data_IF_556603615793
#
_entry.id   IF_556603615793
#
_cell.length_a   1.000
_cell.length_b   1.000
_cell.length_c   1.000
_cell.angle_alpha   90.00
_cell.angle_beta   90.00
_cell.angle_gamma   90.00
#
_symmetry.space_group_name_H-M   'P 1'
#
loop_
_entity.id
_entity.type
_entity.pdbx_description
1 polymer ?
#
# COMPACT_ATOMS: atom_id res chain seq x y z
N UNK A 1 -1.18 -1.39 38.40
CA UNK A 1 -0.15 -1.46 39.05
C UNK A 1 -0.13 -2.82 39.64
N UNK A 2 0.96 -3.70 38.67
CA UNK A 2 0.01 -5.12 39.65
C UNK A 2 0.64 -4.99 41.53
N UNK A 3 -0.71 -5.57 42.00
CA UNK A 3 0.02 -5.64 43.84
C UNK A 3 1.30 -6.03 44.21
N UNK A 4 2.03 -5.81 45.04
CA UNK A 4 3.30 -6.24 44.78
C UNK A 4 3.55 -7.43 45.76
N UNK A 5 2.46 -7.47 47.35
CA UNK A 5 1.99 -8.08 47.81
C UNK A 5 1.27 -9.50 47.71
N UNK A 6 0.69 -9.36 46.11
CA UNK A 6 -0.14 -10.82 45.35
C UNK A 6 0.99 -11.25 44.40
N UNK A 7 1.90 -10.56 44.35
CA UNK A 7 2.82 -11.49 43.26
C UNK A 7 3.97 -12.38 44.49
N UNK A 8 4.13 -11.81 45.12
CA UNK A 8 4.71 -12.50 46.46
C UNK A 8 3.88 -14.08 47.31
N UNK A 9 2.98 -13.40 47.31
CA UNK A 9 2.32 -14.71 47.98
C UNK A 9 1.93 -15.91 46.81
N UNK A 10 1.52 -15.43 45.81
CA UNK A 10 1.52 -16.24 44.73
C UNK A 10 2.80 -16.98 43.96
N UNK A 11 3.94 -16.63 44.11
CA UNK A 11 5.37 -17.73 44.03
C UNK A 11 5.57 -18.03 45.24
N UNK A 12 5.23 -17.64 46.50
CA UNK A 12 4.95 -18.62 47.67
C UNK A 12 4.20 -19.89 47.47
N UNK A 13 2.91 -19.88 46.63
CA UNK A 13 2.30 -20.59 46.66
C UNK A 13 2.78 -21.69 45.58
N UNK A 14 3.28 -21.21 44.48
CA UNK A 14 4.02 -22.32 43.47
C UNK A 14 4.99 -22.79 43.86
N UNK A 15 5.62 -22.20 44.75
CA UNK A 15 7.18 -23.25 45.73
C UNK A 15 6.54 -24.35 46.25
N UNK A 16 5.37 -23.79 47.16
CA UNK A 16 4.84 -24.98 48.03
C UNK A 16 4.07 -25.94 47.83
N UNK A 17 3.61 -25.32 45.98
CA UNK A 17 3.02 -26.83 45.48
C UNK A 17 4.28 -27.37 44.49
N UNK A 18 5.60 -27.01 44.51
CA UNK A 18 6.84 -27.32 43.72
C UNK A 18 7.25 -28.81 44.95
N UNK A 19 7.07 -28.60 46.01
CA UNK A 19 7.62 -28.78 47.16
C UNK A 19 6.53 -30.42 47.46
N UNK A 20 5.43 -30.38 47.27
CA UNK A 20 4.75 -31.04 47.58
C UNK A 20 4.15 -31.15 49.09
N UNK A 21 4.38 -29.65 49.46
CA UNK A 21 3.38 -29.46 50.80
C UNK A 21 2.40 -28.62 50.76
N UNK A 22 1.19 -29.19 51.39
CA UNK A 22 -0.40 -28.75 51.61
C UNK A 22 -0.22 -27.49 51.36
N UNK A 23 -1.22 -26.56 50.66
CA UNK A 23 -1.12 -25.15 50.10
C UNK A 23 -2.62 -24.70 50.95
N UNK A 24 -3.14 -25.46 52.19
CA UNK A 24 -4.42 -25.23 52.82
C UNK A 24 -3.48 -23.71 54.08
N UNK A 25 -2.28 -23.80 54.47
CA UNK A 25 -2.13 -22.44 55.13
C UNK A 25 -2.07 -21.24 54.71
N UNK A 26 -1.75 -21.11 53.55
CA UNK A 26 -1.66 -19.88 52.79
C UNK A 26 -3.00 -19.00 52.97
N UNK A 27 -3.21 -17.70 53.62
CA UNK A 27 -3.94 -17.01 53.62
C UNK A 27 -4.20 -16.66 52.33
N UNK A 28 -4.92 -17.15 51.96
CA UNK A 28 -5.60 -16.50 50.24
C UNK A 28 -6.50 -15.70 50.13
N UNK A 29 -6.32 -14.05 50.44
CA UNK A 29 -7.17 -13.20 50.18
C UNK A 29 -8.45 -13.18 49.24
N UNK A 30 -9.38 -13.48 50.29
CA UNK A 30 -10.33 -13.59 48.98
C UNK A 30 -10.63 -12.58 47.88
N UNK A 31 -10.15 -13.00 46.57
CA UNK A 31 -9.58 -12.24 45.55
C UNK A 31 -11.44 -11.42 44.98
N UNK A 32 -11.69 -10.29 46.17
CA UNK A 32 -12.69 -9.53 45.87
C UNK A 32 -12.56 -8.92 44.43
N UNK A 33 -13.61 -9.32 43.29
CA UNK A 33 -13.69 -9.11 42.01
C UNK A 33 -13.22 -7.89 42.04
N UNK A 34 -12.61 -7.63 41.31
CA UNK A 34 -11.86 -5.87 41.32
C UNK A 34 -13.05 -5.11 40.80
N UNK A 35 -13.07 -4.17 41.04
CA UNK A 35 -14.67 -3.37 41.03
C UNK A 35 -14.41 -2.38 39.60
N UNK A 36 -15.12 -2.68 38.25
CA UNK A 36 -14.77 -1.63 36.91
C UNK A 36 -14.38 -0.72 37.50
N UNK A 37 -14.12 0.11 38.18
CA UNK A 37 -13.46 1.59 38.85
C UNK A 37 -12.12 1.17 39.56
N UNK A 38 -11.57 0.31 39.70
CA UNK A 38 -10.07 -0.10 40.21
C UNK A 38 -9.29 -0.84 39.13
N UNK A 39 -9.99 -1.01 38.00
CA UNK A 39 -9.35 -1.65 36.68
C UNK A 39 -9.42 -0.31 35.76
N UNK A 40 -8.08 0.90 35.70
CA UNK A 40 -7.46 2.10 34.82
C UNK A 40 -7.99 0.67 33.23
N UNK A 41 -8.61 1.77 32.80
CA UNK A 41 -8.82 1.34 31.24
C UNK A 41 -7.53 1.48 30.46
N UNK A 42 -7.26 0.53 29.85
CA UNK A 42 -6.13 0.07 29.22
C UNK A 42 -5.84 1.10 27.94
N UNK A 43 -4.14 1.46 28.68
CA UNK A 43 -4.12 2.89 27.46
C UNK A 43 -4.11 2.20 25.92
N UNK A 44 -5.28 2.81 25.40
CA UNK A 44 -4.87 2.77 24.05
C UNK A 44 -5.02 3.51 22.74
N UNK A 45 -4.41 5.01 23.04
CA UNK A 45 -3.33 6.13 22.68
C UNK A 45 -2.33 6.64 22.73
N UNK A 46 -1.30 6.48 22.46
CA UNK A 46 0.05 7.30 22.77
C UNK A 46 0.57 8.08 21.73
N UNK A 47 1.03 9.75 22.04
CA UNK A 47 1.44 10.45 21.38
C UNK A 47 2.61 10.92 22.07
N UNK A 48 3.74 10.64 20.89
CA UNK A 48 5.07 11.18 21.08
C UNK A 48 5.92 12.08 20.09
N UNK A 49 5.81 13.28 20.33
CA UNK A 49 6.43 14.25 19.25
C UNK A 49 7.46 14.63 19.66
N UNK A 50 8.23 14.37 20.67
CA UNK A 50 9.57 14.76 20.83
C UNK A 50 10.69 13.31 21.39
N UNK A 51 11.55 13.34 20.67
CA UNK A 51 12.78 12.49 20.89
C UNK A 51 12.98 12.19 22.76
N UNK A 52 12.91 13.11 23.78
CA UNK A 52 12.74 13.35 24.72
C UNK A 52 11.91 12.07 25.47
N UNK A 53 10.45 11.93 25.08
CA UNK A 53 9.20 11.49 25.90
C UNK A 53 9.26 10.08 25.37
N UNK A 54 9.83 9.86 23.76
CA UNK A 54 9.99 8.48 23.60
C UNK A 54 10.26 7.51 24.23
N UNK A 55 10.34 6.27 24.68
CA UNK A 55 10.39 5.30 25.42
C UNK A 55 11.37 4.52 25.57
N UNK A 56 12.97 4.65 25.72
CA UNK A 56 13.85 4.02 24.93
C UNK A 56 13.58 3.10 26.29
N UNK A 57 13.73 2.96 27.54
CA UNK A 57 13.91 1.65 28.24
C UNK A 57 12.09 0.97 28.62
N UNK A 58 10.75 1.46 28.53
CA UNK A 58 9.84 1.09 28.94
C UNK A 58 9.17 0.96 27.85
N UNK A 59 8.28 -0.40 27.85
CA UNK A 59 7.74 -1.39 26.27
C UNK A 59 6.34 -0.73 26.62
N UNK A 60 6.01 0.00 24.83
CA UNK A 60 4.53 0.02 24.58
C UNK A 60 3.48 -0.55 25.05
N UNK A 61 2.31 -0.33 25.68
CA UNK A 61 0.99 -0.49 26.07
C UNK A 61 0.55 -1.93 24.75
N UNK A 62 0.92 -2.99 25.55
CA UNK A 62 0.41 -4.10 23.85
C UNK A 62 -1.16 -3.99 23.94
N UNK A 63 -1.94 -3.19 24.88
CA UNK A 63 -3.55 -2.45 24.14
C UNK A 63 -3.96 -1.22 23.28
N UNK A 64 -2.65 -0.47 22.47
CA UNK A 64 -2.87 0.54 22.46
C UNK A 64 -3.46 0.22 20.74
N UNK A 65 -4.28 1.07 20.27
CA UNK A 65 -4.60 1.23 19.45
C UNK A 65 -4.25 2.38 18.05
N UNK A 66 -3.97 2.94 18.98
CA UNK A 66 -3.08 4.15 18.16
C UNK A 66 -1.84 5.26 18.89
N UNK A 67 -0.66 5.11 17.76
CA UNK A 67 0.53 5.29 18.26
C UNK A 67 0.87 6.64 17.20
N UNK A 68 1.48 7.56 17.76
CA UNK A 68 1.70 8.96 16.96
C UNK A 68 3.03 8.97 17.60
N UNK A 69 4.34 8.84 16.51
CA UNK A 69 5.38 8.78 17.30
C UNK A 69 6.13 9.93 15.87
N UNK A 70 5.82 10.94 16.34
CA UNK A 70 6.52 12.45 15.20
C UNK A 70 7.36 13.00 15.71
N UNK A 71 8.01 13.41 14.56
CA UNK A 71 9.41 14.84 15.40
C UNK A 71 10.53 14.03 15.97
N UNK A 72 10.60 12.47 16.17
CA UNK A 72 11.30 11.87 17.20
C UNK A 72 12.62 11.22 16.15
N UNK A 73 13.04 12.14 14.98
CA UNK A 73 14.64 12.09 14.22
C UNK A 73 14.37 10.01 14.27
N UNK A 74 13.62 9.21 14.37
CA UNK A 74 13.87 8.10 13.88
C UNK A 74 14.12 7.51 12.74
N UNK A 75 15.70 7.00 12.57
CA UNK A 75 15.95 6.93 11.54
C UNK A 75 15.54 5.04 11.05
N UNK A 76 14.64 4.55 12.01
CA UNK A 76 14.26 3.22 12.04
C UNK A 76 12.83 3.15 12.31
N UNK A 77 11.99 2.12 12.37
CA UNK A 77 10.80 1.89 13.26
C UNK A 77 11.19 0.46 14.27
N UNK A 78 10.81 0.76 15.29
CA UNK A 78 11.09 0.10 16.53
C UNK A 78 10.99 -1.51 16.85
N UNK A 79 11.33 -2.06 16.70
CA UNK A 79 10.76 -3.44 16.73
C UNK A 79 9.38 -3.81 17.56
N UNK A 80 9.46 -2.77 18.73
CA UNK A 80 8.36 -3.10 19.62
C UNK A 80 7.11 -2.60 19.32
N UNK A 81 6.80 -1.77 18.41
CA UNK A 81 6.27 -1.15 18.03
C UNK A 81 5.20 -2.59 16.92
N UNK A 82 6.10 -3.26 16.33
CA UNK A 82 5.83 -4.60 15.43
C UNK A 82 5.38 -5.12 16.41
N UNK A 83 4.97 -5.60 17.74
CA UNK A 83 4.41 -6.41 18.24
C UNK A 83 3.10 -5.89 18.71
N UNK A 84 2.73 -4.83 18.10
CA UNK A 84 1.46 -4.43 18.50
C UNK A 84 0.13 -4.67 17.52
N UNK A 85 -0.01 -6.09 18.36
CA UNK A 85 -1.57 -6.35 17.16
C UNK A 85 -2.48 -5.54 17.68
N UNK A 86 -2.86 -5.07 18.09
CA UNK A 86 -3.93 -4.46 18.38
C UNK A 86 -4.51 -3.00 17.36
N UNK A 87 -3.20 -2.53 16.71
CA UNK A 87 -2.53 -1.21 16.81
C UNK A 87 -3.55 -1.24 15.04
N UNK A 88 -4.54 0.28 15.05
CA UNK A 88 -5.30 0.73 14.08
C UNK A 88 -4.58 1.64 13.06
N UNK A 89 -3.75 2.58 14.19
CA UNK A 89 -3.19 3.70 13.36
C UNK A 89 -2.03 3.80 14.15
N UNK A 90 -1.28 4.17 12.98
CA UNK A 90 0.34 4.77 13.52
C UNK A 90 1.05 6.05 12.60
N UNK A 91 1.28 6.69 13.06
CA UNK A 91 1.59 7.77 12.81
C UNK A 91 3.40 7.84 13.01
N UNK A 92 3.98 8.37 11.91
CA UNK A 92 5.69 7.91 12.00
C UNK A 92 6.02 9.29 11.51
N UNK A 93 5.00 10.40 10.94
CA UNK A 93 5.47 11.18 10.41
C UNK A 93 6.51 12.36 10.29
N UNK A 94 6.96 13.12 9.90
CA UNK A 94 8.51 13.86 10.37
C UNK A 94 9.62 13.34 10.80
N UNK A 95 9.55 11.87 10.31
CA UNK A 95 11.36 11.25 11.20
C UNK A 95 12.17 11.04 10.19
N UNK A 96 13.31 9.78 10.22
CA UNK A 96 14.32 9.84 9.07
C UNK A 96 14.06 8.84 8.27
N UNK A 97 12.94 8.27 8.57
CA UNK A 97 13.13 6.25 8.28
C UNK A 97 13.55 6.09 6.49
N UNK A 98 14.39 5.48 6.40
CA UNK A 98 14.64 5.17 5.16
C UNK A 98 14.22 4.18 4.67
N UNK A 99 13.58 3.17 5.29
CA UNK A 99 13.22 1.35 4.67
C UNK A 99 12.28 1.01 5.70
N UNK A 100 11.19 0.65 5.38
CA UNK A 100 10.36 -0.41 6.02
C UNK A 100 10.58 -1.58 6.38
N UNK A 101 10.62 -2.60 7.67
CA UNK A 101 10.83 -3.41 8.20
C UNK A 101 9.75 -4.57 7.73
N UNK A 102 9.80 -5.74 6.86
CA UNK A 102 8.94 -6.34 6.27
C UNK A 102 7.78 -7.17 7.49
N UNK A 103 8.60 -6.99 8.62
CA UNK A 103 6.91 -7.53 10.16
C UNK A 103 6.70 -6.36 10.51
N UNK A 104 6.16 -4.75 9.51
CA UNK A 104 5.40 -3.94 9.63
C UNK A 104 4.39 -4.59 9.03
N UNK A 105 3.96 -5.54 8.36
CA UNK A 105 3.15 -6.52 7.56
C UNK A 105 2.05 -7.67 8.57
N UNK A 106 2.72 -8.23 10.05
CA UNK A 106 2.41 -8.41 10.80
C UNK A 106 1.29 -7.76 11.73
N UNK A 107 0.98 -6.49 11.49
CA UNK A 107 0.30 -5.48 11.75
C UNK A 107 -1.25 -5.99 11.31
N UNK A 108 -1.80 -6.51 11.27
CA UNK A 108 -2.96 -6.97 10.46
C UNK A 108 -4.09 -5.89 11.12
N UNK A 109 -4.57 -5.52 12.24
CA UNK A 109 -5.03 -4.37 12.25
C UNK A 109 -5.06 -3.22 11.99
N UNK A 110 -4.18 -2.69 11.34
CA UNK A 110 -3.32 -1.53 11.04
C UNK A 110 -4.49 -1.21 10.14
N UNK A 111 -4.77 -0.12 10.01
CA UNK A 111 -5.78 0.76 9.17
C UNK A 111 -5.40 2.40 8.61
N UNK A 112 -4.36 3.05 9.27
CA UNK A 112 -4.04 4.16 9.42
C UNK A 112 -2.99 4.10 9.11
N UNK A 113 -1.72 4.48 8.20
CA UNK A 113 -0.23 4.57 8.35
C UNK A 113 0.14 5.55 7.79
N UNK A 114 0.89 6.78 8.40
CA UNK A 114 1.15 8.11 8.37
C UNK A 114 2.50 7.60 8.25
N UNK A 115 3.65 7.93 6.89
CA UNK A 115 5.01 8.31 6.91
C UNK A 115 5.34 9.59 6.47
N UNK A 116 4.54 10.59 6.37
CA UNK A 116 4.95 12.41 6.08
C UNK A 116 6.21 12.29 6.12
N UNK A 117 6.77 13.22 5.38
CA UNK A 117 7.92 13.81 5.51
C UNK A 117 9.04 12.73 6.32
N UNK A 118 9.48 11.69 5.59
CA UNK A 118 10.98 10.48 5.58
C UNK A 118 11.34 10.91 5.21
N UNK A 119 12.42 10.06 4.69
CA UNK A 119 13.63 9.65 3.89
C UNK A 119 13.15 8.36 2.84
N UNK A 120 12.13 8.30 2.53
CA UNK A 120 11.94 6.45 2.15
C UNK A 120 12.20 6.32 0.53
N UNK A 121 13.30 5.93 -0.06
CA UNK A 121 13.72 5.67 -1.12
C UNK A 121 12.69 4.35 -2.00
N UNK A 122 11.78 4.04 -1.49
CA UNK A 122 11.41 2.80 -2.11
C UNK A 122 10.21 2.37 -0.92
N UNK A 123 8.90 2.17 -1.38
CA UNK A 123 7.99 1.27 -0.24
C UNK A 123 8.22 -0.57 -0.61
N UNK A 124 8.22 -1.39 0.47
CA UNK A 124 8.85 -2.46 -0.03
C UNK A 124 7.41 -3.73 -0.05
N UNK A 125 7.79 -3.97 -1.39
CA UNK A 125 7.09 -5.20 -2.15
C UNK A 125 6.68 -6.47 -1.01
N UNK A 126 7.12 -6.75 -0.28
CA UNK A 126 6.48 -7.27 1.30
C UNK A 126 5.22 -6.96 2.03
N UNK A 127 5.59 -5.54 2.05
CA UNK A 127 4.06 -5.51 2.91
C UNK A 127 3.02 -5.46 2.12
N UNK A 128 3.11 -5.11 0.91
CA UNK A 128 1.88 -5.39 0.12
C UNK A 128 1.40 -7.28 -0.51
N UNK A 129 2.09 -7.94 -0.09
CA UNK A 129 1.84 -9.32 -0.08
C UNK A 129 1.63 -9.85 1.69
N UNK A 130 1.54 -8.73 2.59
CA UNK A 130 0.95 -9.04 3.98
C UNK A 130 -0.55 -8.95 4.00
N UNK A 131 -0.86 -9.00 5.80
CA UNK A 131 -1.82 -9.26 6.36
C UNK A 131 -2.56 -7.40 5.95
N UNK A 132 -1.40 -6.72 5.91
CA UNK A 132 -2.16 -5.18 5.31
C UNK A 132 -2.84 -4.92 3.92
N UNK A 133 -3.15 -6.16 3.32
CA UNK A 133 -3.59 -5.85 1.74
C UNK A 133 -5.21 -5.60 1.85
N UNK A 134 -5.85 -5.88 3.22
CA UNK A 134 -7.19 -5.77 3.14
C UNK A 134 -7.44 -5.09 4.35
N UNK A 135 -6.52 -4.85 5.47
CA UNK A 135 -6.73 -3.86 6.93
C UNK A 135 -6.43 -2.47 5.97
N UNK A 136 -5.87 -2.05 5.16
CA UNK A 136 -4.74 -0.57 5.64
C UNK A 136 -5.93 0.14 4.53
N UNK A 137 -6.69 1.37 5.19
CA UNK A 137 -7.05 2.34 4.46
C UNK A 137 -7.05 3.34 4.15
N UNK A 138 -5.64 4.14 4.64
CA UNK A 138 -5.05 5.70 4.65
C UNK A 138 -3.44 4.60 4.78
N UNK A 139 -2.92 4.99 3.53
CA UNK A 139 -1.47 5.24 3.27
C UNK A 139 -0.91 6.98 3.15
N UNK A 140 -0.46 7.24 3.43
CA UNK A 140 0.39 9.19 3.36
C UNK A 140 2.07 8.37 3.32
N UNK A 141 2.11 8.56 1.91
CA UNK A 141 3.99 8.43 1.48
C UNK A 141 4.63 10.05 0.75
N UNK A 142 3.57 10.89 1.27
CA UNK A 142 3.84 12.29 0.80
C UNK A 142 5.87 12.79 1.00
N UNK A 143 5.75 13.46 0.79
CA UNK A 143 7.38 13.95 1.08
C UNK A 143 8.75 13.04 1.61
N UNK A 144 8.81 12.14 0.69
CA UNK A 144 9.55 11.31 0.73
C UNK A 144 10.63 11.06 -0.44
N UNK A 145 11.29 10.49 -0.86
CA UNK A 145 12.14 10.19 -1.87
C UNK A 145 11.60 8.46 -2.87
N UNK A 146 10.67 8.50 -3.22
CA UNK A 146 9.96 7.22 -3.34
C UNK A 146 10.27 7.63 -5.29
N UNK A 147 11.09 6.85 -6.00
CA UNK A 147 11.06 6.91 -7.05
C UNK A 147 10.05 5.88 -8.15
N UNK A 148 10.08 4.55 -6.85
CA UNK A 148 8.81 3.77 -7.90
C UNK A 148 8.13 2.77 -6.31
N UNK A 149 6.85 2.74 -6.99
CA UNK A 149 6.08 1.47 -6.27
C UNK A 149 6.37 0.44 -6.37
N UNK A 150 6.11 -0.59 -6.18
CA UNK A 150 6.51 -2.11 -5.92
C UNK A 150 5.33 -2.83 -7.16
N UNK A 151 5.98 -3.34 -7.62
CA UNK A 151 4.23 -3.99 -8.68
C UNK A 151 3.24 -4.86 -7.56
N UNK A 152 3.93 -5.02 -7.13
CA UNK A 152 3.15 -6.04 -6.07
C UNK A 152 1.74 -4.57 -5.14
N UNK A 153 1.83 -3.23 -4.60
CA UNK A 153 1.69 -1.95 -4.19
C UNK A 153 0.06 -2.39 -4.67
N UNK A 154 -0.63 -2.56 -5.80
CA UNK A 154 -1.72 -3.00 -6.35
C UNK A 154 -2.54 -4.25 -5.75
N UNK A 155 -1.79 -4.91 -4.98
CA UNK A 155 -2.80 -5.91 -4.12
C UNK A 155 -3.23 -5.23 -2.53
N UNK A 156 -2.86 -3.92 -2.31
CA UNK A 156 -3.44 -3.51 -0.81
C UNK A 156 -4.69 -2.74 -1.52
N UNK A 157 -5.57 -4.06 -1.92
CA UNK A 157 -7.32 -3.71 -2.16
C UNK A 157 -7.89 -3.24 -1.03
N UNK A 158 -7.69 -2.71 0.22
CA UNK A 158 -8.23 -2.32 1.27
C UNK A 158 -8.17 -0.89 1.00
N UNK A 159 -7.35 -0.29 1.06
CA UNK A 159 -6.86 1.25 0.32
C UNK A 159 -8.07 2.43 -0.25
N UNK A 160 -8.54 3.24 0.58
CA UNK A 160 -9.37 3.78 0.18
C UNK A 160 -9.15 5.26 0.06
N UNK A 161 -7.46 6.07 0.73
CA UNK A 161 -6.85 7.16 0.30
C UNK A 161 -5.34 6.58 0.53
N UNK A 162 -4.80 7.52 -0.78
CA UNK A 162 -3.54 7.37 -0.81
C UNK A 162 -2.72 8.37 -1.17
N UNK A 163 -2.09 9.09 -0.60
CA UNK A 163 -0.84 10.01 -0.73
C UNK A 163 0.11 10.00 -1.11
N UNK A 164 0.68 10.54 -2.18
CA UNK A 164 2.34 10.55 -2.55
C UNK A 164 2.86 11.77 -3.04
N UNK A 165 2.62 12.57 -2.55
CA UNK A 165 2.85 13.69 -2.73
C UNK A 165 4.20 14.28 -2.71
N UNK A 166 4.92 15.37 -3.67
CA UNK A 166 6.39 15.47 -3.02
C UNK A 166 7.44 14.52 -2.93
N UNK A 167 7.28 13.76 -4.15
CA UNK A 167 8.18 12.58 -4.51
C UNK A 167 8.84 12.42 -5.87
N UNK A 168 9.85 11.69 -6.44
CA UNK A 168 10.32 11.14 -7.34
C UNK A 168 9.59 10.22 -7.82
N UNK A 169 8.37 10.14 -7.86
CA UNK A 169 8.23 8.85 -8.80
C UNK A 169 7.30 9.10 -10.33
N UNK A 170 8.15 8.01 -10.72
CA UNK A 170 8.41 8.19 -12.02
C UNK A 170 7.53 7.56 -12.76
N UNK A 171 6.63 6.50 -12.43
CA UNK A 171 5.16 5.92 -13.01
C UNK A 171 4.42 5.29 -11.61
N UNK A 172 3.59 5.12 -11.97
CA UNK A 172 1.92 4.58 -11.16
C UNK A 172 2.73 3.13 -11.58
N UNK A 173 1.97 2.19 -10.87
CA UNK A 173 2.06 0.77 -11.20
C UNK A 173 0.63 0.61 -12.14
N UNK A 174 1.70 -0.43 -13.14
CA UNK A 174 0.08 -0.63 -14.51
C UNK A 174 -0.71 -1.26 -14.27
N UNK A 175 -1.46 -1.70 -12.80
CA UNK A 175 -2.31 -2.39 -12.11
C UNK A 175 -3.19 -1.64 -11.28
N UNK A 176 -2.86 -0.22 -11.45
CA UNK A 176 -3.05 0.63 -10.35
C UNK A 176 -4.92 0.63 -9.81
N UNK A 177 -5.37 0.52 -11.14
CA UNK A 177 -6.82 0.08 -11.48
C UNK A 177 -7.40 -1.34 -10.52
N UNK A 178 -6.60 -1.79 -10.18
CA UNK A 178 -7.11 -3.02 -9.00
C UNK A 178 -7.18 -2.54 -7.78
N UNK A 179 -6.68 -0.82 -7.52
CA UNK A 179 -7.20 -0.40 -6.03
C UNK A 179 -9.31 -0.17 -6.43
N UNK A 180 -9.61 -1.51 -5.68
CA UNK A 180 -11.45 -0.54 -6.43
C UNK A 180 -11.70 0.00 -5.20
N UNK A 181 -11.52 -0.06 -3.91
CA UNK A 181 -11.53 0.72 -3.29
C UNK A 181 -11.18 2.27 -2.62
N UNK A 182 -10.12 2.54 -3.95
CA UNK A 182 -9.67 3.77 -3.64
C UNK A 182 -10.47 5.22 -4.00
N UNK A 183 -10.62 6.14 -3.15
CA UNK A 183 -11.50 7.09 -3.20
C UNK A 183 -10.67 8.14 -3.32
N UNK A 184 -9.95 8.42 -2.61
CA UNK A 184 -8.66 10.06 -2.78
C UNK A 184 -6.95 9.63 -3.17
N UNK A 185 -6.63 9.76 -4.05
CA UNK A 185 -5.40 9.41 -4.85
C UNK A 185 -4.87 11.13 -5.02
N UNK A 186 -4.02 11.36 -4.58
CA UNK A 186 -2.95 12.56 -4.32
C UNK A 186 -1.49 11.96 -4.98
N UNK A 187 -1.02 12.69 -6.21
CA UNK A 187 0.13 11.85 -6.22
C UNK A 187 0.85 13.79 -7.62
N UNK A 188 0.90 14.94 -6.58
CA UNK A 188 1.34 15.99 -6.87
C UNK A 188 2.98 15.99 -6.86
N UNK A 189 3.24 17.07 -7.40
CA UNK A 189 4.40 17.25 -7.28
C UNK A 189 5.99 16.05 -7.45
N UNK A 190 5.65 15.25 -8.83
CA UNK A 190 6.14 13.98 -9.23
C UNK A 190 7.00 14.48 -10.30
N UNK A 191 7.13 13.03 -11.22
CA UNK A 191 8.08 12.61 -12.19
C UNK A 191 7.35 12.18 -13.09
N UNK A 192 5.84 11.91 -12.74
CA UNK A 192 5.22 11.40 -14.12
C UNK A 192 4.51 11.67 -15.36
N UNK A 193 5.29 10.91 -16.44
CA UNK A 193 5.39 11.77 -18.04
C UNK A 193 4.14 10.96 -18.22
N UNK A 194 3.47 10.17 -17.86
CA UNK A 194 2.38 9.74 -18.40
C UNK A 194 1.72 8.91 -17.39
N UNK A 195 0.51 8.44 -17.66
CA UNK A 195 -0.47 7.94 -16.31
C UNK A 195 -0.82 5.66 -17.28
N UNK A 196 -0.41 5.11 -16.47
CA UNK A 196 -1.00 3.55 -17.05
C UNK A 196 -1.96 3.59 -17.56
N UNK A 197 -2.47 2.45 -18.44
CA UNK A 197 -3.48 2.04 -19.16
C UNK A 197 -4.93 2.10 -18.35
N UNK A 198 -4.71 0.89 -16.83
CA UNK A 198 -5.40 0.44 -16.39
C UNK A 198 -6.17 1.76 -15.11
N UNK A 199 -5.65 2.98 -15.42
CA UNK A 199 -6.39 4.24 -14.57
C UNK A 199 -7.62 4.52 -14.83
N UNK A 200 -7.62 3.97 -15.93
CA UNK A 200 -9.34 4.53 -16.58
C UNK A 200 -10.20 3.66 -16.25
N UNK A 201 -9.67 2.68 -14.84
CA UNK A 201 -10.79 1.74 -14.20
C UNK A 201 -10.88 1.88 -12.90
N UNK A 202 -10.58 3.39 -12.27
CA UNK A 202 -10.44 3.45 -11.09
C UNK A 202 -11.71 4.61 -10.99
N UNK A 203 -12.39 4.96 -9.76
CA UNK A 203 -13.70 5.65 -9.84
C UNK A 203 -13.32 6.15 -8.16
N UNK A 204 -12.40 7.42 -8.23
CA UNK A 204 -12.10 8.33 -7.68
C UNK A 204 -13.28 10.04 -6.99
N UNK A 205 -13.21 9.99 -5.94
CA UNK A 205 -13.73 11.46 -5.21
C UNK A 205 -13.03 12.61 -5.66
N UNK A 206 -11.65 12.08 -5.65
CA UNK A 206 -10.63 13.22 -5.57
C UNK A 206 -9.60 13.08 -6.32
N UNK A 207 -8.77 13.45 -7.39
CA UNK A 207 -7.80 13.41 -7.45
C UNK A 207 -6.95 14.57 -8.06
N UNK A 208 -6.01 14.41 -7.29
CA UNK A 208 -4.63 15.68 -7.30
C UNK A 208 -3.16 14.70 -8.09
N UNK A 209 -3.00 15.51 -9.11
CA UNK A 209 -1.87 15.36 -9.99
C UNK A 209 -0.91 16.40 -10.50
N UNK A 210 -1.31 17.91 -9.43
CA UNK A 210 -0.57 19.05 -9.82
C UNK A 210 0.78 18.68 -9.81
N UNK A 211 1.75 19.55 -11.23
CA UNK A 211 3.26 19.62 -10.78
C UNK A 211 3.90 18.48 -11.31
N UNK A 212 3.31 17.45 -11.95
CA UNK A 212 3.88 16.49 -12.84
C UNK A 212 4.15 16.47 -14.71
N UNK A 213 4.84 16.20 -14.98
CA UNK A 213 5.58 16.89 -16.38
C UNK A 213 4.69 16.17 -17.35
N UNK A 214 3.49 16.33 -17.89
CA UNK A 214 2.89 15.85 -18.62
C UNK A 214 2.74 16.70 -19.60
N UNK A 215 2.97 15.83 -21.09
CA UNK A 215 2.91 16.85 -22.34
C UNK A 215 1.82 16.22 -23.04
N UNK A 216 1.77 17.16 -23.83
CA UNK A 216 0.67 16.67 -25.21
C UNK A 216 1.19 15.56 -25.22
N UNK A 217 0.63 14.65 -25.84
CA UNK A 217 1.10 13.09 -26.08
C UNK A 217 0.79 13.84 -28.11
N UNK A 218 2.19 13.14 -29.22
CA UNK A 218 1.75 12.79 -30.10
C UNK A 218 1.28 11.48 -30.93
N UNK A 219 0.07 10.96 -30.65
CA UNK A 219 -0.64 10.27 -31.29
C UNK A 219 0.17 9.50 -32.76
N UNK A 220 0.30 9.70 -33.61
CA UNK A 220 1.29 9.66 -34.61
C UNK A 220 2.59 8.78 -34.45
N UNK A 221 3.17 8.52 -33.36
CA UNK A 221 4.07 7.90 -33.43
C UNK A 221 4.37 6.72 -33.03
N UNK A 222 3.62 5.24 -33.02
CA UNK A 222 3.37 4.38 -32.21
C UNK A 222 4.87 3.60 -31.82
N UNK A 223 4.86 3.20 -30.35
CA UNK A 223 6.40 2.07 -30.38
C UNK A 223 5.81 0.69 -30.69
N UNK A 224 6.35 0.12 -31.67
CA UNK A 224 5.95 -1.46 -32.12
C UNK A 224 7.08 -1.73 -31.99
N UNK A 225 6.74 -3.10 -30.61
CA UNK A 225 7.67 -3.85 -30.38
C UNK A 225 6.78 -5.48 -30.45
N UNK A 226 6.66 -5.72 -31.65
CA UNK A 226 5.56 -6.69 -32.26
C UNK A 226 6.69 -8.19 -32.53
N UNK A 227 6.46 -9.20 -32.14
CA UNK A 227 7.58 -10.31 -32.45
C UNK A 227 6.52 -11.15 -32.95
N UNK A 228 6.97 -11.48 -34.55
CA UNK A 228 6.30 -12.42 -35.05
C UNK A 228 7.10 -13.53 -36.04
N UNK A 229 6.94 -14.60 -35.46
CA UNK A 229 5.64 -15.32 -34.39
C UNK A 229 5.96 -15.19 -33.27
N UNK A 230 4.35 -15.00 -32.72
CA UNK A 230 4.52 -14.99 -31.33
C UNK A 230 4.84 -15.77 -30.24
N UNK A 231 5.87 -15.19 -29.17
CA UNK A 231 6.71 -16.38 -28.13
C UNK A 231 5.52 -17.34 -27.66
N UNK A 232 6.02 -18.71 -27.33
CA UNK A 232 5.23 -19.29 -25.94
C UNK A 232 4.75 -18.70 -25.37
N UNK A 233 5.63 -18.03 -24.48
CA UNK A 233 5.34 -17.05 -23.14
C UNK A 233 4.46 -16.39 -23.46
N UNK A 234 4.20 -15.76 -25.03
CA UNK A 234 3.29 -14.72 -24.95
C UNK A 234 1.76 -15.43 -25.40
N UNK A 235 2.28 -16.33 -26.11
CA UNK A 235 0.70 -17.26 -26.38
C UNK A 235 0.12 -17.69 -24.98
N UNK A 236 1.24 -18.17 -24.04
CA UNK A 236 0.78 -18.89 -22.47
C UNK A 236 0.16 -17.80 -21.83
N UNK A 237 0.42 -16.55 -21.98
CA UNK A 237 -0.15 -15.46 -21.12
C UNK A 237 -1.11 -15.10 -21.73
N UNK A 238 -1.38 -14.82 -22.83
CA UNK A 238 -2.63 -14.59 -23.29
C UNK A 238 -3.70 -15.45 -23.36
N UNK A 239 -2.96 -16.87 -23.44
CA UNK A 239 -4.30 -18.09 -23.13
C UNK A 239 -4.86 -17.74 -22.18
N UNK A 240 -4.11 -17.80 -20.81
CA UNK A 240 -4.25 -18.25 -19.49
C UNK A 240 -5.49 -16.77 -19.26
N UNK A 241 -5.23 -15.69 -20.24
CA UNK A 241 -6.24 -14.48 -19.79
C UNK A 241 -7.47 -14.91 -20.56
N UNK A 242 -7.56 -15.05 -21.59
CA UNK A 242 -8.35 -14.56 -22.42
C UNK A 242 -9.73 -16.23 -22.58
N UNK A 243 -9.27 -17.27 -21.44
CA UNK A 243 -9.49 -18.45 -21.05
C UNK A 243 -9.95 -18.60 -19.71
N UNK A 244 -9.60 -16.71 -18.78
CA UNK A 244 -9.94 -16.84 -17.63
C UNK A 244 -9.29 -17.58 -16.51
N UNK A 245 -8.35 -18.35 -16.87
CA UNK A 245 -8.01 -19.28 -16.33
C UNK A 245 -7.31 -19.12 -14.54
N UNK A 246 -7.91 -19.37 -13.49
CA UNK A 246 -6.79 -19.34 -12.15
C UNK A 246 -5.73 -19.56 -12.27
N UNK A 247 -4.95 -18.51 -12.23
CA UNK A 247 -3.73 -18.48 -12.05
C UNK A 247 -3.18 -18.01 -10.62
N UNK A 248 -2.50 -19.27 -9.43
CA UNK A 248 -1.67 -19.35 -8.95
C UNK A 248 -0.60 -20.00 -8.94
N UNK A 249 0.13 -19.86 -7.61
CA UNK A 249 1.49 -20.50 -7.43
C UNK A 249 1.63 -22.23 -7.53
N UNK A 250 0.05 -22.80 -7.55
CA UNK A 250 0.07 -24.40 -7.70
C UNK A 250 -0.39 -24.72 -9.18
N UNK A 251 -1.10 -23.81 -10.00
CA UNK A 251 -1.42 -24.19 -10.73
C UNK A 251 -1.15 -23.73 -12.51
N UNK A 252 0.01 -22.85 -12.71
CA UNK A 252 0.63 -22.04 -13.83
C UNK A 252 1.98 -22.37 -12.84
N UNK A 253 3.08 -22.33 -14.00
CA UNK A 253 4.51 -21.75 -13.58
C UNK A 253 4.75 -20.62 -13.01
N UNK A 254 5.52 -20.50 -12.08
CA UNK A 254 5.74 -19.41 -11.23
C UNK A 254 6.23 -17.86 -12.08
N UNK A 255 7.11 -18.71 -12.97
CA UNK A 255 7.61 -17.60 -13.87
C UNK A 255 6.40 -16.87 -14.50
N UNK A 256 5.42 -17.78 -14.92
CA UNK A 256 4.12 -17.13 -15.52
C UNK A 256 3.67 -16.04 -15.14
N UNK A 257 3.55 -16.80 -13.70
CA UNK A 257 2.24 -15.94 -12.19
C UNK A 257 2.89 -14.50 -12.60
N UNK A 258 4.29 -14.28 -12.36
CA UNK A 258 5.16 -12.93 -12.16
C UNK A 258 4.49 -12.25 -13.50
N UNK A 259 4.91 -12.83 -14.58
CA UNK A 259 4.87 -12.41 -15.85
C UNK A 259 3.50 -11.61 -15.72
N UNK A 260 2.72 -12.46 -15.70
CA UNK A 260 1.00 -12.25 -15.92
C UNK A 260 0.80 -10.87 -14.90
N UNK A 261 1.49 -10.74 -13.59
CA UNK A 261 1.57 -9.40 -12.85
C UNK A 261 1.89 -8.48 -13.65
N UNK A 262 3.13 -8.57 -14.22
CA UNK A 262 3.48 -7.15 -14.97
C UNK A 262 3.00 -7.32 -16.31
N UNK A 263 2.01 -7.60 -16.62
CA UNK A 263 1.24 -7.96 -18.10
C UNK A 263 0.54 -6.74 -18.32
N UNK A 264 0.62 -6.32 -19.23
CA UNK A 264 -0.37 -4.99 -19.69
C UNK A 264 -1.32 -5.51 -20.02
N UNK A 265 -2.52 -4.50 -20.67
CA UNK A 265 -3.84 -4.92 -21.06
C UNK A 265 -4.18 -4.33 -22.25
N UNK A 266 -4.32 -5.31 -22.97
CA UNK A 266 -4.69 -4.72 -24.46
C UNK A 266 -6.03 -4.26 -24.12
N UNK A 267 -6.62 -3.36 -25.16
CA UNK A 267 -7.72 -2.86 -25.34
C UNK A 267 -9.27 -4.21 -25.92
N UNK A 268 -8.76 -5.32 -26.45
CA UNK A 268 -8.93 -6.24 -26.31
C UNK A 268 -9.61 -7.44 -25.28
N UNK A 269 -8.86 -7.00 -24.38
CA UNK A 269 -8.79 -7.63 -22.84
C UNK A 269 -7.55 -8.95 -23.16
N UNK A 270 -6.69 -9.02 -23.94
CA UNK A 270 -5.63 -9.94 -24.12
C UNK A 270 -4.39 -9.07 -23.35
N UNK A 271 -3.52 -10.45 -22.67
CA UNK A 271 -2.40 -9.58 -22.34
C UNK A 271 -1.02 -9.53 -23.07
N UNK A 272 -0.67 -8.20 -22.82
CA UNK A 272 0.85 -8.14 -23.05
C UNK A 272 1.51 -7.81 -22.68
N UNK A 273 3.01 -9.07 -23.06
CA UNK A 273 4.08 -8.77 -22.45
C UNK A 273 5.35 -8.24 -22.66
N UNK A 274 5.76 -8.98 -23.70
CA UNK A 274 6.88 -8.29 -24.42
C UNK A 274 7.01 -8.29 -26.35
N UNK A 275 5.27 -8.28 -26.55
CA UNK A 275 4.82 -8.04 -28.04
C UNK A 275 4.07 -7.48 -27.97
N UNK A 276 3.88 -6.27 -27.73
CA UNK A 276 2.97 -4.85 -27.95
C UNK A 276 3.36 -3.94 -28.80
N UNK A 277 2.16 -2.97 -29.31
CA UNK A 277 2.13 -1.92 -29.98
C UNK A 277 1.79 -0.77 -28.99
N UNK A 278 2.29 0.58 -28.11
CA UNK A 278 2.31 1.03 -27.34
C UNK A 278 2.08 2.62 -28.16
N UNK A 279 1.29 3.62 -27.28
CA UNK A 279 0.87 4.91 -27.93
C UNK A 279 0.91 5.66 -26.50
N UNK A 280 0.50 6.88 -26.82
CA UNK A 280 0.03 7.73 -25.53
C UNK A 280 -0.77 8.00 -26.35
N UNK A 281 -2.30 8.23 -25.62
CA UNK A 281 -3.13 9.57 -25.57
C UNK A 281 -3.60 10.30 -24.24
N UNK A 282 -4.51 11.40 -24.84
CA UNK A 282 -5.04 12.18 -24.07
C UNK A 282 -6.34 11.59 -23.39
N UNK A 283 -6.12 11.84 -22.11
CA UNK A 283 -7.47 11.32 -21.33
C UNK A 283 -8.37 12.78 -20.43
N UNK A 284 -9.67 12.71 -20.71
CA UNK A 284 -9.60 13.48 -19.52
C UNK A 284 -10.00 13.01 -18.26
N UNK A 285 -9.56 13.53 -17.04
CA UNK A 285 -9.34 12.69 -15.70
C UNK A 285 -11.25 12.98 -15.25
N UNK A 286 -12.13 13.94 -15.46
CA UNK A 286 -13.12 13.92 -14.94
C UNK A 286 -14.17 12.19 -15.30
N UNK A 287 -13.64 11.70 -15.98
CA UNK A 287 -14.14 9.95 -16.41
C UNK A 287 -14.00 9.40 -15.44
N UNK A 288 -12.21 9.44 -14.43
CA UNK A 288 -11.94 8.55 -13.29
C UNK A 288 -12.40 9.44 -11.96
N UNK A 289 -12.94 10.55 -12.10
CA UNK A 289 -12.90 11.73 -10.70
C UNK A 289 -13.56 12.57 -10.72
N UNK A 290 -14.53 12.77 -9.87
CA UNK A 290 -15.42 13.93 -9.66
C UNK A 290 -14.67 15.45 -8.94
N UNK A 291 -13.94 15.09 -8.55
CA UNK A 291 -12.88 16.75 -7.97
C UNK A 291 -11.33 16.36 -8.97
N UNK A 292 -10.81 17.04 -9.83
CA UNK A 292 -9.69 16.50 -10.21
C UNK A 292 -9.42 18.03 -10.04
N UNK A 293 -7.73 18.11 -9.32
CA UNK A 293 -7.39 19.07 -8.88
C UNK A 293 -6.31 19.44 -10.04
N UNK A 294 -6.07 20.60 -10.86
CA UNK A 294 -5.84 21.37 -12.47
C UNK A 294 -3.84 20.42 -12.56
N UNK A 295 -4.05 19.54 -13.65
CA UNK A 295 -2.62 18.64 -13.88
C UNK A 295 -1.52 19.87 -14.17
N UNK A 296 -2.11 20.55 -14.81
CA UNK A 296 -0.76 21.59 -15.24
C UNK A 296 -1.02 22.89 -14.84
N UNK A 297 0.48 24.09 -15.13
CA UNK A 297 0.16 25.29 -14.65
C UNK A 297 -1.00 25.78 -15.97
N UNK A 298 -1.41 25.34 -16.61
CA UNK A 298 -2.52 26.05 -17.36
C UNK A 298 -3.85 25.83 -17.67
N UNK A 299 -4.44 24.95 -16.52
CA UNK A 299 -5.19 24.71 -16.32
C UNK A 299 -6.53 23.35 -16.76
N UNK A 300 -5.44 22.44 -17.29
CA UNK A 300 -6.13 21.43 -18.16
C UNK A 300 -6.42 19.92 -16.97
N UNK A 301 -7.36 19.62 -17.34
CA UNK A 301 -8.15 18.45 -16.42
C UNK A 301 -7.67 17.24 -17.43
N UNK A 302 -6.87 17.63 -18.52
CA UNK A 302 -6.22 16.33 -19.47
C UNK A 302 -4.92 15.62 -19.07
N UNK A 303 -4.85 14.63 -19.02
CA UNK A 303 -3.55 13.97 -18.77
C UNK A 303 -3.30 12.52 -19.66
N UNK A 304 -2.24 13.02 -20.38
CA UNK A 304 -0.99 11.56 -21.02
C UNK A 304 -1.42 9.85 -20.18
N UNK A 305 -2.17 9.23 -21.10
CA UNK A 305 -2.41 8.12 -20.36
C UNK A 305 -1.90 6.76 -21.92
N UNK A 306 -0.89 5.62 -21.14
CA UNK A 306 -0.30 4.80 -21.91
C UNK A 306 -2.04 4.25 -22.51
N UNK A 307 -1.62 3.56 -23.70
CA UNK A 307 -2.26 2.70 -24.42
C UNK A 307 -1.70 1.08 -24.79
N UNK A 308 -2.21 0.22 -25.13
CA UNK A 308 -1.15 -1.14 -25.40
C UNK A 308 -2.43 -1.86 -26.21
N UNK A 309 -1.71 -2.32 -27.36
CA UNK A 309 -2.40 -2.92 -28.31
C UNK A 309 -1.34 -4.53 -28.72
N UNK A 310 -2.18 -6.02 -28.28
CA UNK A 310 -1.07 -7.31 -29.01
C UNK A 310 -1.42 -7.12 -30.04
N UNK A 311 -1.48 -6.31 -31.03
CA UNK A 311 -1.80 -6.93 -32.49
C UNK A 311 -1.89 -5.55 -33.52
N UNK A 312 -1.88 -5.51 -34.58
CA UNK A 312 -1.48 -4.32 -35.94
C UNK A 312 -3.58 -4.13 -36.02
N UNK A 313 -4.05 -5.42 -35.97
CA UNK A 313 -5.31 -5.30 -36.22
C UNK A 313 -6.06 -4.89 -34.89
N UNK A 314 -5.47 -4.79 -33.42
CA UNK A 314 -6.25 -3.84 -32.63
C UNK A 314 -5.57 -2.45 -32.23
N UNK A 315 -4.85 -2.11 -33.04
CA UNK A 315 -4.02 -1.13 -32.99
C UNK A 315 -4.97 -0.32 -34.24
N UNK A 316 -5.03 -0.81 -35.29
CA UNK A 316 -6.17 -0.37 -36.94
C UNK A 316 -7.34 -0.09 -36.38
N UNK A 317 -8.17 -1.10 -35.70
CA UNK A 317 -9.22 -0.50 -34.86
C UNK A 317 -9.55 0.67 -33.77
N UNK A 318 -8.13 0.88 -33.06
CA UNK A 318 -8.11 2.14 -32.65
C UNK A 318 -7.98 3.03 -33.04
N UNK A 319 -7.27 3.51 -34.00
CA UNK A 319 -7.09 4.50 -34.83
C UNK A 319 -8.42 4.82 -35.64
N UNK A 320 -9.07 4.05 -35.90
CA UNK A 320 -10.67 4.18 -37.07
C UNK A 320 -11.28 4.99 -35.91
N UNK A 321 -11.32 4.67 -34.84
CA UNK A 321 -12.33 4.95 -33.66
C UNK A 321 -12.33 6.45 -33.52
N UNK A 322 -10.87 6.75 -32.96
CA UNK A 322 -10.12 7.94 -32.25
C UNK A 322 -10.22 9.00 -33.30
N UNK A 323 -9.86 8.54 -35.17
CA UNK A 323 -10.18 9.37 -35.88
C UNK A 323 -11.28 9.73 -36.02
N UNK A 324 -12.81 8.81 -36.06
CA UNK A 324 -14.12 9.26 -35.90
C UNK A 324 -14.95 10.06 -34.47
N UNK A 325 -13.84 9.96 -33.55
CA UNK A 325 -14.41 10.93 -32.65
C UNK A 325 -13.54 12.45 -32.32
N UNK A 326 -12.81 12.55 -32.99
CA UNK A 326 -12.36 13.78 -33.21
C UNK A 326 -12.34 14.64 -34.20
#
# INVERSE_FOLDING_TARGET
QANVTNLKTFLSAVRLAHQGNDTGVLPLSPLVPAKNSDVEKPKTKMIITSRRDYPLTKSFPFSLEHLQTSYCKLARIDARVLCLKKLRKLDLSHNHIKQLPATLGDLVCLQELDLHDNHLEAFSGALCSSGLQKSLQFLDLSQNQIQALPLEFCQLRGLVRLRLDDNALLRLPCRIGQLSRLRFLSAARNKLPFLPSDFRKLSLENLDLFGNPFEQPNPLVPNVQLKIPSTLLECAARATVNHRIPYGCHLLPSHLCKDLEVAKTCRCGSACLSSFIQITVTMNLHHVSHTVVLVDNMGGTDAPVLCYFCSLGCYSQFLDRHLQSN
#
